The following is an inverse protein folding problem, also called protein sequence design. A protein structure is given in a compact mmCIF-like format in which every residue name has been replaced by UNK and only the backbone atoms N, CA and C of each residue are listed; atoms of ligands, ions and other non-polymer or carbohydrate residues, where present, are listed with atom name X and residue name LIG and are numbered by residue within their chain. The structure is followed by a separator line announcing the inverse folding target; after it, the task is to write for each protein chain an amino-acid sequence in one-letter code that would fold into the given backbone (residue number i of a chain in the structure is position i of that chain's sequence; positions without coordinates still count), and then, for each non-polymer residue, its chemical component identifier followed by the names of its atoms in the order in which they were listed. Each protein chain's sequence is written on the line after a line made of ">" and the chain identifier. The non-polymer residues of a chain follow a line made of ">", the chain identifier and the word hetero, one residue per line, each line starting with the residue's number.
data_IF_677153342219
#
_entry.id   IF_677153342219
#
_cell.length_a   1.000
_cell.length_b   1.000
_cell.length_c   1.000
_cell.angle_alpha   90.00
_cell.angle_beta   90.00
_cell.angle_gamma   90.00
#
_symmetry.space_group_name_H-M   'P 1'
#
loop_
_entity.id
_entity.type
_entity.pdbx_description
1 polymer ?
#
# COMPACT_ATOMS: atom_id res chain seq x y z
N UNK A 1 27.79 -55.97 -23.36
CA UNK A 1 27.90 -55.26 -21.98
C UNK A 1 26.45 -54.32 -21.67
N UNK A 2 25.41 -55.11 -20.88
CA UNK A 2 24.75 -56.40 -19.44
C UNK A 2 26.55 -55.52 -18.74
N UNK A 3 25.65 -55.03 -17.96
CA UNK A 3 25.53 -55.14 -16.10
C UNK A 3 24.52 -54.25 -15.47
N UNK A 4 23.26 -55.01 -15.15
CA UNK A 4 22.01 -54.21 -14.20
C UNK A 4 22.86 -53.84 -12.67
N UNK A 5 21.77 -53.55 -11.98
CA UNK A 5 21.54 -53.59 -10.52
C UNK A 5 20.27 -52.83 -10.23
N UNK A 6 19.16 -53.22 -10.09
CA UNK A 6 18.74 -52.37 -9.07
C UNK A 6 18.83 -53.56 -7.80
N UNK A 7 18.15 -52.26 -6.67
CA UNK A 7 17.50 -52.89 -5.48
C UNK A 7 16.74 -51.64 -4.72
N UNK A 8 15.51 -51.03 -4.53
CA UNK A 8 14.82 -51.84 -3.81
C UNK A 8 15.07 -51.52 -1.94
N UNK A 9 14.61 -50.81 -1.47
CA UNK A 9 13.33 -51.02 -0.72
C UNK A 9 11.94 -50.09 0.01
N UNK A 10 10.97 -51.24 0.35
CA UNK A 10 9.64 -50.86 0.78
C UNK A 10 9.45 -50.99 2.35
N UNK A 11 8.73 -50.16 2.75
CA UNK A 11 7.34 -50.21 3.68
C UNK A 11 8.01 -50.20 4.85
N UNK A 12 7.31 -49.43 5.71
CA UNK A 12 6.35 -49.85 6.68
C UNK A 12 5.00 -49.00 6.81
N UNK A 13 4.14 -49.46 6.79
CA UNK A 13 2.49 -49.53 6.84
C UNK A 13 2.08 -49.85 7.99
N UNK A 14 0.68 -49.34 8.74
CA UNK A 14 -0.41 -49.65 9.67
C UNK A 14 0.08 -48.52 10.76
N UNK A 15 -1.52 -48.26 11.56
CA UNK A 15 -2.20 -48.69 11.54
C UNK A 15 -2.91 -47.70 12.43
N UNK A 16 -3.94 -47.04 12.22
CA UNK A 16 -5.03 -46.54 13.54
C UNK A 16 -5.90 -45.48 13.22
N UNK A 17 -7.27 -45.95 12.81
CA UNK A 17 -8.14 -45.60 12.87
C UNK A 17 -9.68 -45.99 14.15
N UNK A 18 -9.99 -45.16 14.17
CA UNK A 18 -11.31 -44.95 14.84
C UNK A 18 -11.41 -44.66 16.58
N UNK A 19 -11.56 -43.90 17.51
CA UNK A 19 -12.61 -43.97 18.63
C UNK A 19 -13.28 -43.01 18.50
N UNK A 20 -14.48 -42.80 17.67
CA UNK A 20 -15.89 -42.20 18.16
C UNK A 20 -16.95 -42.71 19.23
N UNK A 21 -16.48 -41.79 20.48
CA UNK A 21 -18.06 -42.14 21.18
C UNK A 21 -18.36 -41.08 22.18
N UNK A 22 -19.64 -40.46 21.39
CA UNK A 22 -20.79 -40.14 21.62
C UNK A 22 -20.43 -39.21 23.12
N UNK A 23 -20.49 -37.88 22.72
CA UNK A 23 -21.65 -37.41 23.50
C UNK A 23 -22.62 -35.94 23.06
N UNK A 24 -23.47 -35.94 23.38
CA UNK A 24 -24.85 -35.32 22.74
C UNK A 24 -25.18 -34.27 22.41
N UNK A 25 -25.47 -33.22 21.95
CA UNK A 25 -26.67 -32.28 21.73
C UNK A 25 -26.55 -31.14 22.82
N UNK A 26 -26.51 -29.99 22.20
CA UNK A 26 -26.63 -28.06 21.79
C UNK A 26 -27.31 -28.18 23.17
N UNK A 27 -27.62 -26.42 23.03
CA UNK A 27 -27.00 -25.18 22.01
C UNK A 27 -26.31 -24.20 22.53
N UNK A 28 -25.90 -23.15 21.92
CA UNK A 28 -25.85 -21.64 21.71
C UNK A 28 -25.35 -20.44 22.96
N UNK A 29 -24.30 -19.96 22.80
CA UNK A 29 -24.23 -18.18 22.58
C UNK A 29 -22.62 -18.14 21.67
N UNK A 30 -23.38 -17.34 20.83
CA UNK A 30 -21.60 -16.87 20.22
C UNK A 30 -21.76 -15.44 20.52
N UNK A 31 -20.54 -15.30 21.37
CA UNK A 31 -19.70 -13.99 22.10
C UNK A 31 -19.31 -13.07 21.01
N UNK A 32 -19.87 -12.52 20.74
CA UNK A 32 -18.88 -11.18 19.45
C UNK A 32 -19.43 -10.06 20.42
N UNK A 33 -17.96 -8.80 19.72
CA UNK A 33 -18.04 -7.76 20.47
C UNK A 33 -17.98 -7.26 21.92
N UNK A 34 -16.66 -6.83 22.54
CA UNK A 34 -16.55 -5.68 22.92
C UNK A 34 -15.88 -4.59 22.13
N UNK A 35 -16.29 -3.79 20.57
CA UNK A 35 -15.49 -2.61 20.88
C UNK A 35 -16.53 -1.56 21.71
N UNK A 36 -16.01 -0.99 22.72
CA UNK A 36 -16.66 -0.27 23.37
C UNK A 36 -16.46 1.42 22.73
N UNK A 37 -17.79 1.16 22.16
CA UNK A 37 -18.07 2.75 21.02
C UNK A 37 -18.74 3.55 22.57
N UNK A 38 -18.27 4.81 23.13
CA UNK A 38 -18.51 5.63 24.05
C UNK A 38 -19.74 6.21 23.53
N UNK A 39 -20.91 6.24 23.76
CA UNK A 39 -22.26 6.69 23.19
C UNK A 39 -22.17 8.69 23.30
N UNK A 40 -21.44 8.99 22.42
CA UNK A 40 -21.70 11.04 22.25
C UNK A 40 -23.69 11.29 22.56
N UNK A 41 -23.91 11.22 23.46
CA UNK A 41 -24.69 11.86 23.08
C UNK A 41 -25.97 12.38 22.12
N UNK A 42 -26.82 11.39 22.26
CA UNK A 42 -27.91 11.73 21.02
C UNK A 42 -28.85 12.98 21.12
N UNK A 43 -27.89 13.79 20.15
CA UNK A 43 -28.52 15.14 19.66
C UNK A 43 -30.36 14.99 19.08
N UNK A 44 -30.94 15.68 19.98
CA UNK A 44 -32.59 15.37 19.29
C UNK A 44 -32.74 15.55 17.91
N UNK A 45 -32.83 14.22 17.02
CA UNK A 45 -33.75 14.78 15.73
C UNK A 45 -34.47 15.38 15.89
N UNK A 46 -34.80 16.62 14.77
CA UNK A 46 -35.50 17.96 14.51
C UNK A 46 -36.55 16.89 13.46
N UNK A 47 -37.73 17.30 13.60
CA UNK A 47 -39.24 17.19 13.11
C UNK A 47 -38.89 16.85 11.53
N UNK A 48 -38.42 15.27 11.18
CA UNK A 48 -38.49 15.11 9.53
C UNK A 48 -37.42 15.07 9.21
N UNK A 49 -36.08 14.85 9.73
CA UNK A 49 -34.78 14.33 9.36
C UNK A 49 -33.87 13.40 10.08
N UNK A 50 -33.96 12.05 9.92
CA UNK A 50 -33.39 11.10 10.42
C UNK A 50 -32.02 11.38 10.38
N UNK A 51 -31.20 11.73 11.23
CA UNK A 51 -29.85 11.37 11.20
C UNK A 51 -29.13 10.07 10.36
N UNK A 52 -29.90 8.96 10.69
CA UNK A 52 -29.80 8.05 10.22
C UNK A 52 -30.04 7.89 8.27
N UNK A 53 -30.35 8.51 8.03
CA UNK A 53 -31.39 8.28 6.61
C UNK A 53 -30.55 9.81 5.98
N UNK A 54 -30.07 10.35 6.34
CA UNK A 54 -29.25 11.20 6.38
C UNK A 54 -27.83 10.82 5.53
N UNK A 55 -27.28 10.00 6.71
CA UNK A 55 -25.78 9.14 6.73
C UNK A 55 -26.09 7.82 6.01
N UNK A 56 -27.22 7.38 5.46
CA UNK A 56 -27.21 6.34 4.44
C UNK A 56 -27.26 6.89 3.21
N UNK A 57 -27.96 8.03 2.88
CA UNK A 57 -27.71 8.63 1.60
C UNK A 57 -26.60 9.21 0.86
N UNK A 58 -25.43 9.84 2.61
CA UNK A 58 -24.19 10.33 2.29
C UNK A 58 -23.02 8.91 1.72
N UNK A 59 -23.52 7.90 2.85
CA UNK A 59 -22.56 6.71 2.15
C UNK A 59 -22.58 5.84 1.02
N UNK A 60 -24.42 6.00 0.49
CA UNK A 60 -24.85 5.50 -0.58
C UNK A 60 -24.37 6.78 -1.95
N UNK A 61 -24.30 7.77 -1.69
CA UNK A 61 -23.24 9.02 -2.27
C UNK A 61 -21.82 8.62 -3.12
N UNK A 62 -21.16 8.07 -1.33
CA UNK A 62 -19.94 8.11 -1.63
C UNK A 62 -19.45 6.85 -2.47
N UNK A 63 -20.59 5.66 -2.15
CA UNK A 63 -20.57 4.28 -2.88
C UNK A 63 -20.57 4.80 -4.51
N UNK A 64 -21.93 5.39 -4.97
CA UNK A 64 -22.00 5.75 -6.00
C UNK A 64 -20.87 6.18 -6.88
N UNK A 65 -20.54 6.92 -6.18
CA UNK A 65 -19.54 7.84 -6.85
C UNK A 65 -17.97 7.45 -6.85
N UNK A 66 -18.17 6.39 -6.27
CA UNK A 66 -16.90 5.08 -6.26
C UNK A 66 -16.75 4.17 -7.25
N UNK A 67 -18.46 4.11 -7.80
CA UNK A 67 -18.54 2.59 -8.59
C UNK A 67 -19.05 3.68 -10.06
N UNK A 68 -18.82 5.08 -10.00
CA UNK A 68 -18.73 5.71 -11.36
C UNK A 68 -17.88 5.10 -12.76
N UNK A 69 -16.31 4.15 -12.38
CA UNK A 69 -15.96 3.35 -13.53
C UNK A 69 -15.36 2.26 -12.79
N UNK A 70 -15.48 1.41 -13.70
CA UNK A 70 -15.07 -0.16 -13.29
C UNK A 70 -13.77 -0.54 -14.10
N UNK A 71 -12.48 -0.94 -13.62
CA UNK A 71 -10.78 -0.79 -14.31
C UNK A 71 -10.69 -1.97 -14.14
N UNK A 72 -10.56 -2.95 -15.18
CA UNK A 72 -10.08 -4.20 -15.09
C UNK A 72 -8.50 -4.51 -16.13
N UNK A 73 -7.53 -4.68 -15.26
CA UNK A 73 -6.02 -4.37 -15.61
C UNK A 73 -5.23 -5.74 -15.79
N UNK A 74 -5.11 -6.53 -16.65
CA UNK A 74 -4.44 -7.70 -17.08
C UNK A 74 -3.14 -7.68 -17.07
N UNK A 75 -2.45 -8.34 -15.49
CA UNK A 75 -0.66 -8.01 -15.52
C UNK A 75 0.02 -9.44 -15.57
N UNK A 76 0.78 -10.31 -15.98
CA UNK A 76 1.42 -11.33 -15.80
C UNK A 76 3.01 -10.53 -14.62
N UNK A 77 2.68 -11.16 -13.55
CA UNK A 77 4.12 -11.24 -12.59
C UNK A 77 4.43 -12.04 -12.62
N UNK A 78 5.76 -11.86 -12.22
CA UNK A 78 6.72 -13.01 -11.84
C UNK A 78 6.24 -13.81 -10.07
N UNK A 79 5.61 -12.78 -9.37
CA UNK A 79 5.52 -13.38 -7.96
C UNK A 79 3.98 -12.23 -8.00
N UNK A 80 2.92 -13.18 -6.86
CA UNK A 80 1.99 -12.22 -6.62
C UNK A 80 2.15 -11.95 -5.02
N UNK A 81 2.31 -11.09 -4.88
CA UNK A 81 2.69 -10.82 -2.85
C UNK A 81 1.99 -11.51 -2.16
N UNK A 82 1.97 -11.97 -1.65
CA UNK A 82 0.89 -12.75 -0.70
C UNK A 82 0.40 -11.21 0.60
N UNK A 83 0.93 -10.64 0.89
CA UNK A 83 1.16 -8.94 1.45
C UNK A 83 -0.35 -8.01 0.85
N UNK A 84 -1.65 -8.27 1.65
CA UNK A 84 -2.40 -7.25 1.18
C UNK A 84 -1.99 -5.63 1.29
N UNK A 85 -2.06 -4.88 0.08
CA UNK A 85 -1.84 -3.33 0.40
C UNK A 85 -2.12 -2.92 1.67
N UNK A 86 -1.23 -2.32 2.14
CA UNK A 86 -1.56 -1.40 3.16
C UNK A 86 -0.85 0.15 2.68
N UNK A 87 -1.74 1.01 2.86
CA UNK A 87 -1.45 2.64 2.12
C UNK A 87 -0.64 3.26 2.90
N UNK A 88 -1.11 2.79 4.42
CA UNK A 88 -0.15 4.07 5.03
C UNK A 88 1.38 3.42 5.25
N UNK A 89 1.72 2.25 5.28
CA UNK A 89 2.84 1.42 4.96
C UNK A 89 3.73 1.95 4.09
N UNK A 90 2.69 1.91 2.91
CA UNK A 90 3.49 2.30 1.43
C UNK A 90 4.16 3.21 1.44
N UNK A 91 3.21 4.47 2.06
CA UNK A 91 3.68 5.83 2.34
C UNK A 91 4.48 5.98 2.76
N UNK A 92 4.94 5.24 3.75
CA UNK A 92 5.87 5.41 4.82
C UNK A 92 7.37 4.99 3.84
N UNK A 93 7.02 3.85 3.35
CA UNK A 93 8.12 3.31 2.48
C UNK A 93 8.21 3.88 1.41
N UNK A 94 7.36 4.13 0.32
CA UNK A 94 7.76 5.24 -0.65
C UNK A 94 8.64 6.52 0.20
N UNK A 95 8.30 7.07 1.56
CA UNK A 95 9.29 8.41 1.86
C UNK A 95 10.22 8.33 1.89
N UNK A 96 10.85 7.29 2.75
CA UNK A 96 12.21 6.29 3.06
C UNK A 96 12.70 6.43 2.11
N UNK A 97 12.37 5.14 0.75
CA UNK A 97 12.65 5.23 -0.39
C UNK A 97 13.43 6.42 -1.21
N UNK A 98 12.31 7.26 -1.68
CA UNK A 98 12.66 8.86 -1.82
C UNK A 98 13.59 9.32 -1.36
N UNK A 99 13.54 9.22 0.34
CA UNK A 99 14.52 9.87 0.65
C UNK A 99 16.24 9.31 0.53
N UNK A 100 15.86 8.37 0.31
CA UNK A 100 18.01 7.73 0.86
C UNK A 100 18.20 6.78 -0.94
N UNK A 101 17.04 6.59 -1.47
CA UNK A 101 17.50 6.32 -3.08
C UNK A 101 17.58 7.10 -3.97
N UNK A 102 17.19 8.17 -3.67
CA UNK A 102 17.10 9.57 -4.93
C UNK A 102 18.37 10.99 -4.52
N UNK A 103 19.31 11.22 -5.20
CA UNK A 103 20.08 12.08 -5.01
C UNK A 103 19.63 13.08 -4.40
N UNK A 104 18.53 14.16 -4.98
CA UNK A 104 17.95 15.14 -4.19
C UNK A 104 17.29 14.88 -2.66
N UNK A 105 16.76 13.21 -2.66
CA UNK A 105 16.19 13.25 -1.18
C UNK A 105 17.88 12.99 -0.31
N UNK A 106 18.74 11.94 -0.74
CA UNK A 106 20.17 12.62 0.08
C UNK A 106 20.74 13.54 0.30
N UNK A 107 20.75 14.63 -0.71
CA UNK A 107 20.97 15.86 -0.55
C UNK A 107 20.15 16.49 0.44
N UNK A 108 18.97 16.79 0.73
CA UNK A 108 17.74 17.26 1.65
C UNK A 108 18.38 16.39 2.95
N UNK A 109 18.70 15.30 3.20
CA UNK A 109 19.11 14.49 4.36
C UNK A 109 20.34 15.52 4.59
N UNK A 110 21.12 15.19 4.20
CA UNK A 110 22.60 15.82 4.28
C UNK A 110 22.16 17.45 4.84
N UNK A 111 21.34 18.06 4.10
CA UNK A 111 21.28 19.80 4.70
C UNK A 111 20.40 19.67 6.30
N UNK A 112 19.78 18.49 6.20
CA UNK A 112 18.96 18.47 7.55
C UNK A 112 19.19 17.97 8.89
N UNK A 113 20.21 16.86 8.63
CA UNK A 113 21.27 16.86 9.46
C UNK A 113 22.10 17.63 9.88
N UNK A 114 23.07 18.99 8.45
CA UNK A 114 23.88 19.70 8.70
C UNK A 114 23.65 20.78 9.78
N UNK A 115 21.95 21.15 9.56
CA UNK A 115 21.51 22.36 10.05
C UNK A 115 21.34 21.67 11.59
N UNK A 116 20.82 20.35 11.62
CA UNK A 116 20.38 20.04 13.09
C UNK A 116 21.52 19.65 13.98
N UNK A 117 22.84 19.60 13.22
CA UNK A 117 24.48 19.57 13.75
C UNK A 117 24.45 20.94 14.49
N UNK A 118 24.20 22.06 13.88
CA UNK A 118 24.54 23.46 14.24
C UNK A 118 23.62 23.84 15.44
N UNK A 119 22.26 23.46 15.32
CA UNK A 119 21.70 23.70 16.24
C UNK A 119 22.24 22.83 17.93
N UNK A 120 22.64 21.42 17.64
CA UNK A 120 23.04 20.62 18.82
C UNK A 120 24.42 21.23 19.11
N UNK A 121 24.98 21.71 18.18
CA UNK A 121 26.37 22.80 18.95
C UNK A 121 26.21 24.06 19.48
N UNK A 122 24.99 24.74 19.09
CA UNK A 122 24.74 25.53 19.85
C UNK A 122 23.66 25.35 21.23
N UNK A 123 23.23 24.40 21.56
CA UNK A 123 22.46 23.72 22.73
C UNK A 123 23.79 23.26 23.37
N UNK A 124 24.80 22.79 23.02
CA UNK A 124 25.67 22.14 23.65
C UNK A 124 26.42 23.32 24.26
N UNK A 125 26.39 24.32 23.77
CA UNK A 125 27.24 25.74 24.20
C UNK A 125 26.91 26.28 25.42
N UNK A 126 24.90 25.92 26.00
CA UNK A 126 24.21 26.81 26.52
C UNK A 126 23.91 25.76 27.65
N UNK A 127 24.64 24.65 27.61
CA UNK A 127 24.59 23.73 28.84
C UNK A 127 25.05 24.22 29.74
N UNK A 128 24.49 23.76 31.65
CA UNK A 128 25.24 24.25 32.33
C UNK A 128 26.58 23.43 32.61
N UNK A 129 27.63 24.49 32.73
CA UNK A 129 28.79 23.73 32.92
C UNK A 129 29.16 22.99 34.45
N UNK A 130 29.41 21.76 34.80
CA UNK A 130 29.31 21.20 35.30
C UNK A 130 30.70 21.48 36.90
N UNK A 131 30.00 23.03 37.59
CA UNK A 131 30.28 23.25 38.37
C UNK A 131 30.29 22.54 39.65
N UNK A 132 31.00 22.34 40.57
CA UNK A 132 31.00 21.38 41.89
C UNK A 132 29.42 20.79 42.78
N UNK A 133 28.81 21.77 42.52
CA UNK A 133 27.21 21.66 42.74
C UNK A 133 26.48 21.08 42.45
N UNK A 134 26.06 20.44 43.58
CA UNK A 134 24.32 19.08 42.89
C UNK A 134 23.47 19.53 41.85
N UNK A 135 23.36 19.28 40.76
CA UNK A 135 22.84 20.03 39.23
C UNK A 135 21.14 20.14 39.92
N UNK A 136 20.47 21.38 40.16
CA UNK A 136 18.70 21.35 39.99
C UNK A 136 18.52 20.60 39.29
N UNK A 137 17.56 19.95 39.56
CA UNK A 137 16.01 18.62 38.49
C UNK A 137 16.18 18.95 37.53
N UNK A 138 16.07 20.51 37.29
CA UNK A 138 15.22 20.71 36.01
C UNK A 138 16.87 20.94 34.74
N UNK A 139 17.92 21.20 35.81
CA UNK A 139 19.01 21.00 34.74
C UNK A 139 19.72 19.77 34.61
N UNK A 140 19.50 18.51 35.11
CA UNK A 140 19.65 17.18 34.54
C UNK A 140 18.40 16.93 33.72
N UNK A 141 17.14 17.53 33.56
CA UNK A 141 16.22 16.96 32.77
C UNK A 141 16.94 16.82 31.46
N UNK A 142 17.54 18.83 31.38
CA UNK A 142 17.81 19.52 29.84
C UNK A 142 18.94 18.97 29.59
N UNK A 143 19.83 18.50 30.57
CA UNK A 143 20.79 17.57 29.96
C UNK A 143 20.43 16.10 29.26
N UNK A 144 19.50 15.92 29.73
CA UNK A 144 19.04 14.50 29.72
C UNK A 144 18.40 14.40 28.08
N UNK A 145 17.66 15.54 27.76
CA UNK A 145 16.73 15.80 26.63
C UNK A 145 17.93 15.64 25.48
N UNK A 146 19.35 16.76 25.54
CA UNK A 146 20.39 16.80 25.10
C UNK A 146 20.96 15.58 24.76
N UNK A 147 20.95 14.98 25.33
CA UNK A 147 21.69 13.27 25.20
C UNK A 147 20.79 12.75 24.43
N UNK A 148 19.34 12.70 24.75
CA UNK A 148 18.58 12.00 23.55
C UNK A 148 18.31 12.39 22.16
N UNK A 149 18.49 13.61 22.12
CA UNK A 149 18.20 14.37 20.84
C UNK A 149 19.69 14.15 19.89
N UNK A 150 21.02 13.70 20.75
CA UNK A 150 22.04 13.69 20.52
C UNK A 150 22.28 12.42 19.53
N UNK A 151 21.93 11.38 20.66
CA UNK A 151 21.97 9.79 20.01
C UNK A 151 21.18 9.73 19.42
N UNK A 152 20.17 10.14 18.79
CA UNK A 152 18.49 10.28 17.62
C UNK A 152 19.70 10.87 16.64
N UNK A 153 20.14 11.75 16.84
CA UNK A 153 20.82 12.59 15.54
C UNK A 153 22.13 11.41 15.71
N UNK A 154 22.76 10.60 15.80
CA UNK A 154 23.79 9.83 15.67
C UNK A 154 23.70 8.67 15.28
N UNK A 155 22.20 8.19 15.31
CA UNK A 155 21.64 7.02 15.03
C UNK A 155 20.95 8.00 13.41
N UNK A 156 20.30 8.51 13.11
CA UNK A 156 20.03 9.66 11.54
C UNK A 156 21.76 9.68 10.95
N UNK A 157 22.38 9.74 11.58
CA UNK A 157 23.65 10.10 10.94
C UNK A 157 24.11 8.92 9.87
N UNK A 158 24.25 7.72 11.14
CA UNK A 158 24.72 6.26 10.33
C UNK A 158 23.74 6.22 9.68
N UNK A 159 22.71 6.04 9.42
CA UNK A 159 21.43 6.08 8.58
C UNK A 159 21.95 6.44 7.31
N UNK A 160 22.22 7.60 7.19
CA UNK A 160 22.42 8.35 6.01
C UNK A 160 23.76 7.88 5.23
N UNK A 161 24.73 7.83 6.50
CA UNK A 161 26.32 7.18 5.64
C UNK A 161 26.03 5.64 4.86
N UNK A 162 25.07 5.15 5.46
CA UNK A 162 24.85 4.01 4.86
C UNK A 162 24.29 4.04 3.48
N UNK A 163 23.10 4.56 3.78
CA UNK A 163 22.34 4.86 2.36
C UNK A 163 23.23 5.79 1.26
N UNK A 164 24.27 6.79 1.42
CA UNK A 164 24.84 7.57 0.85
C UNK A 164 26.36 6.65 0.10
N UNK A 165 26.91 6.19 1.12
CA UNK A 165 27.53 4.66 0.36
C UNK A 165 27.03 3.65 -0.33
N UNK A 166 25.90 3.37 -0.27
CA UNK A 166 24.90 2.26 -0.68
C UNK A 166 24.70 3.18 -2.31
N UNK A 167 24.04 4.11 -2.29
CA UNK A 167 23.97 5.06 -3.15
C UNK A 167 24.95 5.01 -4.24
N UNK A 168 26.18 5.59 -3.65
CA UNK A 168 27.23 6.06 -4.39
C UNK A 168 27.70 4.51 -5.13
N UNK A 169 27.86 3.30 -4.30
CA UNK A 169 28.21 2.12 -4.98
C UNK A 169 27.85 1.63 -6.13
N UNK A 170 26.00 2.06 -6.17
CA UNK A 170 25.47 1.30 -7.50
C UNK A 170 25.18 2.36 -8.42
N UNK A 171 25.28 3.92 -8.08
CA UNK A 171 25.49 4.95 -9.16
C UNK A 171 26.99 4.78 -10.09
N UNK A 172 28.04 3.88 -9.13
CA UNK A 172 29.22 3.80 -9.86
C UNK A 172 29.54 2.37 -10.01
N UNK A 173 28.88 1.70 -10.04
CA UNK A 173 28.60 0.41 -10.30
C UNK A 173 29.19 -0.03 -12.19
N UNK A 174 30.44 -1.05 -11.86
CA UNK A 174 30.54 -1.50 -13.16
C UNK A 174 30.41 -2.29 -13.93
N UNK A 175 29.15 -2.89 -13.11
CA UNK A 175 28.25 -4.03 -14.09
C UNK A 175 27.24 -2.73 -14.95
N UNK A 176 27.34 -3.18 -16.43
CA UNK A 176 25.98 -2.93 -17.02
C UNK A 176 24.64 -2.85 -16.52
N UNK A 177 24.66 -3.80 -16.10
CA UNK A 177 22.65 -4.32 -15.73
C UNK A 177 22.81 -3.76 -14.27
N UNK A 178 22.93 -3.97 -13.29
CA UNK A 178 23.11 -3.21 -11.92
C UNK A 178 23.17 -1.54 -12.10
N UNK A 179 23.70 -0.94 -13.00
CA UNK A 179 23.91 0.16 -13.38
C UNK A 179 22.40 0.67 -14.29
N UNK A 180 22.14 0.51 -14.88
CA UNK A 180 21.16 0.31 -15.45
C UNK A 180 19.62 -0.48 -14.50
N UNK A 181 19.70 -1.23 -13.65
CA UNK A 181 18.50 -1.02 -13.46
C UNK A 181 18.58 0.33 -11.96
N UNK A 182 19.88 0.70 -11.26
CA UNK A 182 19.87 1.82 -10.65
C UNK A 182 19.26 2.92 -11.42
N UNK A 183 19.38 3.23 -12.80
CA UNK A 183 19.20 4.26 -13.55
C UNK A 183 17.71 4.55 -13.38
N UNK A 184 16.77 3.26 -13.62
CA UNK A 184 15.54 3.06 -13.37
C UNK A 184 14.74 2.84 -12.29
N UNK A 185 15.50 2.84 -10.90
CA UNK A 185 14.89 3.20 -10.15
C UNK A 185 15.18 4.24 -9.55
N UNK A 186 16.24 4.91 -9.84
CA UNK A 186 16.46 6.66 -9.65
C UNK A 186 15.50 7.62 -10.19
N UNK A 187 15.41 6.95 -11.52
CA UNK A 187 14.44 7.60 -12.04
C UNK A 187 12.38 7.54 -11.95
N UNK A 188 12.46 6.50 -11.52
CA UNK A 188 11.07 5.91 -10.71
C UNK A 188 10.74 6.92 -9.74
N UNK A 189 11.74 6.89 -8.27
CA UNK A 189 11.18 7.36 -7.27
C UNK A 189 11.75 9.12 -7.32
N UNK A 190 12.38 9.59 -8.26
CA UNK A 190 11.76 11.21 -8.75
C UNK A 190 10.76 11.28 -9.36
N UNK A 191 10.44 10.57 -10.52
CA UNK A 191 8.63 10.91 -10.75
C UNK A 191 7.90 10.37 -9.72
N UNK A 192 7.36 9.32 -9.05
CA UNK A 192 7.13 9.41 -7.58
C UNK A 192 7.20 10.27 -6.46
N UNK A 193 7.91 10.94 -6.24
CA UNK A 193 8.39 12.25 -5.26
C UNK A 193 8.00 13.62 -6.32
N UNK A 194 7.54 13.67 -7.46
CA UNK A 194 6.96 14.71 -7.62
C UNK A 194 5.67 14.55 -8.04
N UNK A 195 4.99 13.22 -7.94
CA UNK A 195 3.38 13.08 -7.58
C UNK A 195 3.21 13.26 -6.56
N UNK A 196 3.93 12.99 -5.21
CA UNK A 196 3.72 13.23 -4.27
C UNK A 196 3.55 14.55 -3.61
N UNK A 197 4.69 15.48 -4.16
CA UNK A 197 4.54 16.60 -3.99
C UNK A 197 3.09 17.45 -4.29
N UNK A 198 3.10 17.08 -5.09
CA UNK A 198 1.81 17.54 -5.60
C UNK A 198 0.59 18.08 -5.12
N UNK A 199 0.46 16.40 -4.05
CA UNK A 199 -0.30 16.54 -3.07
C UNK A 199 -0.71 17.03 -1.49
N UNK A 200 -1.43 17.54 -1.02
CA UNK A 200 -1.22 17.94 0.52
C UNK A 200 -1.54 17.05 1.12
N UNK A 201 -0.90 16.23 2.13
CA UNK A 201 -1.35 15.02 2.52
C UNK A 201 -1.35 15.54 4.26
N UNK A 202 -2.55 15.20 4.18
CA UNK A 202 -2.72 15.63 5.84
C UNK A 202 -2.64 14.63 6.59
N UNK A 203 -1.74 14.95 7.91
CA UNK A 203 -1.69 14.34 9.03
C UNK A 203 -2.19 14.69 10.04
N UNK A 204 -2.43 13.41 11.02
CA UNK A 204 -2.82 13.40 11.87
C UNK A 204 -1.98 14.46 13.09
N UNK A 205 -2.95 14.57 14.66
CA UNK A 205 -2.17 15.34 15.70
C UNK A 205 -0.59 14.11 16.18
N UNK A 206 -0.71 13.05 15.66
CA UNK A 206 0.53 12.14 15.90
C UNK A 206 1.48 12.30 15.07
N UNK A 207 1.73 12.96 14.03
CA UNK A 207 2.01 12.92 12.35
C UNK A 207 2.06 11.85 11.49
N UNK A 208 0.89 10.64 11.67
CA UNK A 208 0.70 9.93 10.71
C UNK A 208 -0.32 10.38 9.83
N UNK A 209 0.07 10.15 8.92
CA UNK A 209 -1.17 10.39 7.54
C UNK A 209 -2.45 9.85 8.02
N UNK A 210 -3.41 10.95 7.56
CA UNK A 210 -4.91 10.32 7.40
C UNK A 210 -4.89 9.58 5.85
N UNK A 211 -5.15 8.62 5.89
CA UNK A 211 -5.30 7.99 4.56
C UNK A 211 -6.66 7.62 4.57
N UNK A 212 -7.82 8.79 3.81
CA UNK A 212 -8.95 8.57 3.47
C UNK A 212 -9.29 7.97 2.30
N UNK A 213 -10.42 7.60 1.55
CA UNK A 213 -10.89 6.55 0.42
C UNK A 213 -10.11 7.44 -0.65
N UNK A 214 -9.78 8.60 -0.73
CA UNK A 214 -9.61 8.98 -2.17
C UNK A 214 -7.57 9.06 -2.29
N UNK A 215 -7.37 8.78 -0.96
CA UNK A 215 -5.82 8.89 -0.66
C UNK A 215 -5.28 7.36 -0.72
N UNK A 216 -6.11 6.33 -0.85
CA UNK A 216 -5.98 4.97 -0.53
C UNK A 216 -5.97 4.31 -1.90
N UNK A 217 -6.63 5.14 -3.47
CA UNK A 217 -6.93 5.27 -4.72
C UNK A 217 -5.57 5.88 -5.43
N UNK A 218 -5.14 6.81 -4.62
CA UNK A 218 -4.01 7.82 -5.32
C UNK A 218 -2.51 6.56 -4.79
N UNK A 219 -2.64 5.98 -3.42
CA UNK A 219 -1.55 5.77 -3.18
C UNK A 219 -1.76 4.20 -3.90
N UNK A 220 -2.79 3.72 -4.45
CA UNK A 220 -2.54 2.33 -4.90
C UNK A 220 -2.40 2.65 -6.14
N UNK A 221 -2.40 3.51 -6.82
CA UNK A 221 -2.53 3.87 -8.32
C UNK A 221 -0.46 4.11 -7.80
N UNK A 222 0.05 5.18 -7.43
CA UNK A 222 1.59 5.29 -7.46
C UNK A 222 2.20 3.86 -7.05
N UNK A 223 1.77 2.86 -6.35
CA UNK A 223 2.19 1.69 -5.99
C UNK A 223 2.10 0.59 -7.67
N UNK A 224 1.08 0.41 -7.68
CA UNK A 224 0.94 0.12 -9.23
C UNK A 224 1.94 0.78 -10.49
N UNK A 225 1.85 1.90 -10.32
CA UNK A 225 3.12 2.75 -11.18
C UNK A 225 4.58 2.07 -11.00
N UNK A 226 5.00 1.79 -9.40
CA UNK A 226 6.15 1.54 -9.10
C UNK A 226 6.30 -0.14 -9.06
N UNK A 227 5.53 -0.49 -8.77
CA UNK A 227 5.76 -2.03 -8.78
C UNK A 227 5.93 -2.54 -10.61
N UNK A 228 4.86 -1.90 -11.83
CA UNK A 228 5.30 -1.61 -12.86
C UNK A 228 6.72 -1.54 -13.30
N UNK A 229 7.59 0.02 -13.22
CA UNK A 229 8.58 -0.11 -13.55
C UNK A 229 10.14 -0.76 -12.79
N UNK A 230 9.71 -1.09 -10.97
CA UNK A 230 11.14 -1.34 -10.81
C UNK A 230 10.94 -2.94 -10.90
N UNK A 231 9.42 -4.04 -11.19
CA UNK A 231 9.89 -5.05 -11.53
C UNK A 231 9.57 -5.66 -12.44
N UNK A 232 9.07 -5.21 -13.77
CA UNK A 232 8.64 -4.95 -14.40
C UNK A 232 7.23 -5.83 -15.05
N UNK A 233 6.71 -5.75 -14.02
CA UNK A 233 4.84 -5.99 -14.20
C UNK A 233 4.30 -5.03 -15.00
N UNK A 234 4.55 -5.77 -16.28
CA UNK A 234 3.60 -5.18 -17.40
C UNK A 234 2.30 -5.06 -17.66
N UNK A 235 1.59 -4.23 -17.46
CA UNK A 235 0.02 -4.19 -17.92
C UNK A 235 -0.11 -4.37 -19.48
N UNK A 236 -0.45 -5.43 -19.85
CA UNK A 236 -0.42 -5.99 -20.98
C UNK A 236 -1.85 -5.65 -21.55
N UNK A 237 -2.93 -5.66 -20.98
CA UNK A 237 -4.41 -5.74 -21.27
C UNK A 237 -5.14 -4.63 -20.14
N UNK A 238 -5.69 -3.22 -20.39
CA UNK A 238 -6.60 -2.60 -19.14
C UNK A 238 -7.91 -2.44 -20.28
N UNK A 239 -8.82 -2.33 -19.47
CA UNK A 239 -10.22 -2.01 -19.70
C UNK A 239 -10.81 -1.52 -19.05
N UNK A 240 -11.39 0.06 -19.36
CA UNK A 240 -12.20 0.85 -18.19
C UNK A 240 -14.09 1.01 -18.53
N UNK A 241 -14.59 0.32 -18.33
CA UNK A 241 -15.95 0.66 -18.20
C UNK A 241 -16.15 2.05 -17.57
N UNK A 242 -17.18 3.18 -18.09
CA UNK A 242 -17.51 4.15 -17.77
C UNK A 242 -19.30 3.97 -17.38
N UNK A 243 -19.64 4.49 -16.19
CA UNK A 243 -21.34 4.19 -16.08
C UNK A 243 -22.01 4.71 -17.03
N UNK A 244 -21.53 5.78 -17.87
CA UNK A 244 -22.54 5.86 -19.27
C UNK A 244 -21.79 5.02 -20.27
N UNK A 245 -21.83 4.04 -20.38
CA UNK A 245 -21.72 2.69 -21.45
C UNK A 245 -20.08 3.23 -22.31
N UNK A 246 -19.56 3.95 -21.42
CA UNK A 246 -17.84 4.39 -22.81
C UNK A 246 -17.22 3.67 -22.08
N UNK A 247 -16.71 2.81 -23.21
CA UNK A 247 -15.70 1.50 -22.84
C UNK A 247 -14.57 2.13 -23.82
N UNK A 248 -13.31 1.67 -22.71
CA UNK A 248 -11.62 2.03 -23.23
C UNK A 248 -10.94 1.02 -23.06
N UNK A 249 -10.63 0.42 -24.04
CA UNK A 249 -9.82 -0.78 -24.05
C UNK A 249 -7.93 -0.01 -24.84
N UNK A 250 -6.81 -0.56 -23.78
CA UNK A 250 -6.02 -0.62 -23.98
C UNK A 250 -5.41 -1.69 -23.94
N UNK A 251 -4.59 -1.60 -24.86
CA UNK A 251 -3.72 -2.97 -24.95
C UNK A 251 -2.27 -2.75 -25.53
N UNK A 252 -1.21 -3.28 -25.20
CA UNK A 252 -0.27 -3.70 -25.37
C UNK A 252 0.11 -3.26 -27.08
N UNK A 253 0.53 -2.95 -27.49
CA UNK A 253 0.90 -3.02 -29.16
C UNK A 253 1.80 -4.28 -29.38
N UNK A 254 2.89 -4.33 -28.57
CA UNK A 254 3.31 -6.24 -28.72
C UNK A 254 2.60 -7.51 -28.71
N UNK A 255 1.20 -7.53 -27.93
CA UNK A 255 0.44 -8.23 -28.59
C UNK A 255 -0.21 -8.45 -29.68
N UNK A 256 -0.15 -7.52 -30.52
CA UNK A 256 -0.76 -7.91 -32.06
C UNK A 256 0.41 -7.90 -32.69
N UNK A 257 1.69 -7.44 -32.78
CA UNK A 257 3.07 -7.53 -33.35
C UNK A 257 3.95 -9.39 -33.37
N UNK A 258 3.91 -10.10 -33.51
CA UNK A 258 4.27 -11.43 -33.11
C UNK A 258 5.91 -11.10 -33.98
N UNK A 259 5.88 -10.57 -34.85
CA UNK A 259 6.96 -10.50 -35.81
C UNK A 259 8.35 -9.71 -35.15
N UNK A 260 7.91 -9.04 -34.03
CA UNK A 260 8.14 -7.54 -32.93
C UNK A 260 8.73 -8.23 -31.72
N UNK A 261 7.10 -8.25 -31.37
CA UNK A 261 7.44 -9.37 -29.82
C UNK A 261 8.43 -10.07 -29.68
N UNK A 262 8.28 -9.93 -28.33
CA UNK A 262 9.49 -10.85 -27.55
C UNK A 262 8.46 -11.93 -26.66
N UNK A 263 7.13 -11.85 -27.13
CA UNK A 263 6.32 -12.73 -26.46
C UNK A 263 5.46 -13.95 -27.12
N UNK A 264 5.77 -14.74 -26.85
CA UNK A 264 5.24 -16.06 -27.23
C UNK A 264 3.92 -16.27 -27.75
N UNK A 265 3.12 -16.44 -28.78
CA UNK A 265 1.67 -16.59 -29.27
C UNK A 265 0.79 -17.22 -28.45
N UNK A 266 1.81 -18.12 -27.57
CA UNK A 266 1.05 -19.09 -26.81
C UNK A 266 0.46 -18.20 -25.53
N UNK A 267 1.23 -17.32 -24.95
CA UNK A 267 1.19 -16.49 -24.11
C UNK A 267 0.39 -15.39 -24.26
N UNK A 268 0.47 -14.68 -25.53
CA UNK A 268 -0.76 -13.59 -26.09
C UNK A 268 -2.22 -13.90 -25.99
N UNK A 269 -2.31 -15.22 -26.07
CA UNK A 269 -3.75 -16.08 -26.57
C UNK A 269 -4.24 -15.96 -25.06
N UNK A 270 -3.07 -16.68 -24.05
CA UNK A 270 -3.61 -16.65 -22.34
C UNK A 270 -4.02 -15.37 -21.96
N UNK A 271 -3.18 -14.29 -22.08
CA UNK A 271 -3.33 -12.77 -22.20
C UNK A 271 -4.80 -12.05 -22.58
N UNK A 272 -5.17 -12.35 -23.43
CA UNK A 272 -6.59 -12.36 -24.20
C UNK A 272 -7.62 -12.72 -23.69
N UNK A 273 -7.09 -14.39 -23.10
CA UNK A 273 -7.91 -14.85 -22.58
C UNK A 273 -8.59 -15.09 -21.06
N UNK A 274 -7.20 -14.47 -20.43
CA UNK A 274 -7.68 -14.02 -18.65
C UNK A 274 -8.47 -12.66 -18.54
N UNK A 275 -8.08 -11.74 -19.89
CA UNK A 275 -8.40 -10.19 -19.75
C UNK A 275 -9.77 -10.74 -20.28
N UNK A 276 -10.38 -11.28 -21.34
CA UNK A 276 -11.81 -11.21 -21.86
C UNK A 276 -12.38 -11.94 -20.22
N UNK A 277 -11.72 -12.61 -19.91
CA UNK A 277 -12.67 -13.58 -18.60
C UNK A 277 -12.54 -12.63 -17.21
N UNK A 278 -11.93 -11.91 -16.93
CA UNK A 278 -11.34 -11.14 -16.35
C UNK A 278 -12.73 -9.88 -16.23
N UNK A 279 -12.61 -8.92 -17.77
CA UNK A 279 -13.28 -8.40 -17.82
C UNK A 279 -14.69 -8.86 -17.86
N UNK A 280 -15.03 -9.85 -18.53
CA UNK A 280 -17.01 -10.45 -17.89
C UNK A 280 -17.08 -10.99 -16.53
N UNK A 281 -16.37 -11.37 -15.79
CA UNK A 281 -16.15 -11.38 -14.13
C UNK A 281 -16.63 -9.88 -13.82
N UNK A 282 -15.89 -9.15 -13.89
CA UNK A 282 -15.82 -7.93 -13.51
C UNK A 282 -17.10 -7.40 -14.13
N UNK A 283 -17.65 -7.01 -15.31
CA UNK A 283 -18.99 -6.58 -15.37
C UNK A 283 -20.02 -7.26 -14.94
N UNK A 284 -20.25 -8.35 -14.99
CA UNK A 284 -20.77 -9.30 -13.70
C UNK A 284 -20.96 -8.79 -12.51
N UNK A 285 -20.05 -8.54 -11.75
CA UNK A 285 -20.05 -8.39 -10.68
C UNK A 285 -20.87 -6.52 -10.44
N UNK A 286 -20.55 -5.39 -11.33
CA UNK A 286 -20.61 -4.43 -10.97
C UNK A 286 -21.81 -3.96 -11.45
N UNK A 287 -22.42 -4.85 -12.44
CA UNK A 287 -23.72 -4.74 -12.30
C UNK A 287 -25.02 -5.06 -11.50
N UNK A 288 -24.28 -6.49 -10.90
CA UNK A 288 -25.19 -6.75 -10.02
C UNK A 288 -24.73 -5.80 -8.88
N UNK A 289 -23.59 -5.15 -8.28
CA UNK A 289 -23.27 -3.76 -7.72
C UNK A 289 -24.60 -2.89 -7.40
N UNK A 290 -24.45 -2.38 -8.85
CA UNK A 290 -25.47 -1.25 -9.08
C UNK A 290 -27.12 -2.12 -9.43
N UNK A 291 -27.21 -3.13 -9.98
CA UNK A 291 -28.43 -3.32 -9.14
C UNK A 291 -28.99 -3.62 -7.81
N UNK A 292 -28.09 -3.76 -7.19
CA UNK A 292 -28.37 -3.59 -5.80
C UNK A 292 -28.33 -2.82 -5.57
N UNK A 293 -27.90 -2.00 -5.52
CA UNK A 293 -28.14 -0.10 -4.95
C UNK A 293 -29.08 0.33 -5.32
N UNK A 294 -29.29 -0.11 -6.38
CA UNK A 294 -30.85 0.35 -7.07
C UNK A 294 -32.28 0.34 -6.58
N UNK A 295 -32.11 -1.58 -6.22
CA UNK A 295 -32.85 -2.04 -5.63
C UNK A 295 -33.31 -1.32 -4.54
N UNK A 296 -32.29 -1.24 -3.84
CA UNK A 296 -32.26 -0.18 -2.35
C UNK A 296 -32.27 0.53 -2.25
N UNK A 297 -32.27 1.87 -3.18
CA UNK A 297 -33.28 2.94 -3.31
C UNK A 297 -34.56 2.83 -3.31
N UNK A 298 -34.88 1.67 -4.10
CA UNK A 298 -36.26 1.56 -5.02
C UNK A 298 -36.90 1.62 -3.14
N UNK A 299 -36.28 0.53 -2.55
CA UNK A 299 -37.08 -0.09 -1.61
C UNK A 299 -37.38 0.81 -0.39
N UNK A 300 -36.40 1.60 -0.25
CA UNK A 300 -36.64 2.87 0.72
C UNK A 300 -36.79 4.46 0.34
N UNK A 301 -37.07 4.39 -1.01
CA UNK A 301 -37.94 5.46 -1.01
C UNK A 301 -39.66 5.04 -1.47
N UNK A 302 -40.43 4.70 -0.82
CA UNK A 302 -42.15 4.82 -0.60
C UNK A 302 -41.98 5.88 -2.15
N UNK A 303 -42.55 5.50 -2.80
CA UNK A 303 -43.12 6.34 -3.81
C UNK A 303 -43.99 7.15 -2.90
N UNK A 304 -43.89 8.83 -2.89
CA UNK A 304 -45.08 8.93 -2.18
C UNK A 304 -46.02 9.60 -3.63
N UNK A 305 -47.04 8.47 -3.45
CA UNK A 305 -48.17 8.28 -4.33
C UNK A 305 -48.64 9.81 -3.86
N UNK A 306 -49.21 10.66 -4.02
CA UNK A 306 -50.28 11.72 -4.22
C UNK A 306 -51.23 10.92 -4.94
#
# INVERSE_FOLDING_TARGET
>A
MQVDRATSNKRIAEDTTNQITSRREQPAKQSASDLVVVPKTAAKDSEGQSTSLNNFRETLKDVLEEITSLEVNTMIVGNIPMKKFDAKEFYQDLSNNIKYRTEEGLQNVKESLLERSTQLKQKGFSLPQQTSTPLLPKEAAVIEQYRAELTRYNQDLEVYKEAEFIFNERKNSLDPQEKAKFIVEESCYIELSRQLMKLDIKTDADGDVIVDAPMIRYFRKLWEFEQSVLNGDRIYAQTKFHLDGDLTNRFIEDLFTPSKSKIDPKMTQLIFDLHRQGVENAQKQWSGLIETCVNLVKSLMPFRSK
#
